data_IF_800428212175
#
_entry.id   IF_800428212175
#
_cell.length_a   1.000
_cell.length_b   1.000
_cell.length_c   1.000
_cell.angle_alpha   90.00
_cell.angle_beta   90.00
_cell.angle_gamma   90.00
#
_symmetry.space_group_name_H-M   'P 1'
#
loop_
_entity.id
_entity.type
_entity.pdbx_description
1 polymer ?
#
# COMPACT_ATOMS: atom_id res chain seq x y z
N UNK A 1 87.61 -17.84 3.83
CA UNK A 1 86.72 -16.63 3.21
C UNK A 1 85.92 -16.89 2.24
N UNK A 2 84.60 -16.28 2.39
CA UNK A 2 83.71 -16.39 1.38
C UNK A 2 83.09 -17.82 0.78
N UNK A 3 82.04 -17.88 0.81
CA UNK A 3 80.91 -17.16 -0.37
C UNK A 3 80.27 -18.55 -0.95
N UNK A 4 79.27 -19.09 -1.24
CA UNK A 4 78.09 -19.01 -2.03
C UNK A 4 76.96 -19.53 -1.88
N UNK A 5 75.85 -19.37 -2.04
CA UNK A 5 74.33 -19.70 -2.10
C UNK A 5 74.00 -21.47 -3.00
N UNK A 6 73.07 -22.31 -2.39
CA UNK A 6 71.59 -21.97 -1.97
C UNK A 6 70.89 -22.83 -3.24
N UNK A 7 70.17 -23.95 -3.11
CA UNK A 7 68.94 -24.26 -3.62
C UNK A 7 68.52 -25.41 -3.20
N UNK A 8 67.25 -25.04 -2.26
CA UNK A 8 65.68 -24.92 -2.55
C UNK A 8 65.50 -26.07 -2.92
N UNK A 9 65.02 -27.16 -2.12
CA UNK A 9 63.71 -27.30 -1.25
C UNK A 9 62.41 -27.25 -2.11
N UNK A 10 61.97 -28.51 -2.82
CA UNK A 10 60.66 -28.86 -2.85
C UNK A 10 60.16 -30.21 -2.90
N UNK A 11 59.51 -30.22 -1.32
CA UNK A 11 58.76 -31.02 -0.89
C UNK A 11 57.65 -31.00 -1.06
N UNK A 12 56.73 -32.45 -1.66
CA UNK A 12 55.45 -31.85 -1.95
C UNK A 12 54.63 -31.91 -0.48
N UNK A 13 53.31 -30.98 -0.39
CA UNK A 13 52.16 -31.78 0.17
C UNK A 13 51.11 -31.29 -0.57
N UNK A 14 50.35 -32.32 -0.89
CA UNK A 14 49.04 -32.53 -0.36
C UNK A 14 48.07 -32.09 -1.13
N UNK A 15 47.42 -32.02 -2.28
CA UNK A 15 46.12 -31.94 -2.82
C UNK A 15 45.19 -32.25 -1.92
N UNK A 16 44.24 -31.14 -1.61
CA UNK A 16 43.11 -31.50 -0.41
C UNK A 16 41.93 -30.97 -1.12
N UNK A 17 40.62 -31.52 -1.02
CA UNK A 17 40.04 -31.80 -2.09
C UNK A 17 39.53 -30.66 -1.77
N UNK A 18 39.01 -29.37 -2.69
CA UNK A 18 37.99 -28.69 -2.99
C UNK A 18 36.74 -28.65 -3.52
N UNK A 19 35.81 -29.14 -2.10
CA UNK A 19 34.72 -30.00 -1.58
C UNK A 19 33.38 -29.37 -0.92
N UNK A 20 34.29 -28.07 -0.64
CA UNK A 20 33.17 -27.38 0.29
C UNK A 20 33.13 -25.74 0.00
N UNK A 21 32.39 -25.64 -1.29
CA UNK A 21 31.88 -24.77 -1.33
C UNK A 21 30.60 -24.39 -2.31
N UNK A 22 29.82 -25.21 -1.82
CA UNK A 22 28.56 -25.43 -2.43
C UNK A 22 27.27 -26.00 -1.25
N UNK A 23 27.11 -24.94 -0.68
CA UNK A 23 25.48 -24.76 0.03
C UNK A 23 25.49 -23.30 0.81
N UNK A 24 26.15 -22.31 0.09
CA UNK A 24 25.72 -20.89 0.74
C UNK A 24 24.51 -20.57 -0.20
N UNK A 25 23.30 -21.45 -0.66
CA UNK A 25 22.52 -20.68 -1.62
C UNK A 25 21.79 -19.96 -0.24
N UNK A 26 22.43 -19.00 -0.14
CA UNK A 26 21.16 -17.93 0.37
C UNK A 26 19.90 -17.59 -0.18
N UNK A 27 18.86 -18.57 0.56
CA UNK A 27 17.78 -18.95 0.59
C UNK A 27 17.19 -17.28 0.76
N UNK A 28 17.70 -16.01 -0.50
CA UNK A 28 16.94 -14.93 -0.89
C UNK A 28 15.61 -14.99 -0.63
N UNK A 29 15.23 -14.94 0.74
CA UNK A 29 13.91 -14.92 1.26
C UNK A 29 13.21 -13.40 0.26
N UNK A 30 12.70 -13.83 -0.83
CA UNK A 30 11.89 -13.07 -1.65
C UNK A 30 10.91 -12.40 -0.63
N UNK A 31 10.82 -11.83 0.09
CA UNK A 31 9.82 -10.80 1.41
C UNK A 31 9.58 -9.95 -0.27
N UNK A 32 7.76 -10.18 -0.43
CA UNK A 32 7.75 -8.83 -1.44
C UNK A 32 7.63 -7.97 -0.17
N UNK A 33 8.07 -6.65 -0.60
CA UNK A 33 8.34 -5.42 -0.10
C UNK A 33 7.61 -4.73 -0.81
N UNK A 34 6.45 -3.29 -0.13
CA UNK A 34 6.30 -2.33 -1.03
C UNK A 34 7.06 -1.68 -0.99
N UNK A 35 7.80 -0.96 -2.13
CA UNK A 35 8.47 0.03 -2.06
C UNK A 35 8.59 1.01 -0.76
N UNK A 36 9.66 1.21 -0.26
CA UNK A 36 9.84 2.30 0.49
C UNK A 36 8.74 3.45 0.69
N UNK A 37 8.30 3.95 1.59
CA UNK A 37 7.00 5.15 1.85
C UNK A 37 7.16 6.58 1.29
N UNK A 38 8.60 6.74 1.97
CA UNK A 38 9.14 7.92 0.99
C UNK A 38 9.25 7.83 -0.62
N UNK A 39 8.74 6.93 -1.15
CA UNK A 39 8.90 6.88 -2.45
C UNK A 39 7.87 6.58 -3.29
N UNK A 40 6.40 6.59 -2.32
CA UNK A 40 5.46 5.98 -2.83
C UNK A 40 4.31 7.05 -2.18
N UNK A 41 4.94 7.99 -1.35
CA UNK A 41 3.69 8.63 -0.91
C UNK A 41 3.32 10.22 -2.37
N UNK A 42 2.08 10.39 -2.55
CA UNK A 42 2.22 11.37 -3.39
C UNK A 42 2.66 13.25 -2.47
N UNK A 43 2.80 14.12 -3.70
CA UNK A 43 2.76 15.34 -2.43
C UNK A 43 1.89 15.43 -1.86
N UNK A 44 2.49 16.32 -0.81
CA UNK A 44 1.67 17.17 0.30
C UNK A 44 1.01 16.00 1.34
N UNK A 45 1.12 14.59 1.45
CA UNK A 45 1.34 13.83 2.37
C UNK A 45 2.81 13.33 3.42
N UNK A 46 2.11 13.21 4.69
CA UNK A 46 3.11 13.19 5.48
C UNK A 46 2.86 11.82 5.84
N UNK A 47 4.08 10.76 6.22
CA UNK A 47 4.54 9.19 6.92
C UNK A 47 3.57 9.37 8.13
N UNK A 48 2.37 8.98 8.15
CA UNK A 48 2.16 8.41 9.84
C UNK A 48 2.20 7.45 10.13
N UNK A 49 2.87 6.50 9.37
CA UNK A 49 2.65 5.07 10.09
C UNK A 49 3.54 4.21 9.21
N UNK A 50 4.29 3.04 8.94
CA UNK A 50 4.55 2.01 8.10
C UNK A 50 5.16 0.69 8.97
N UNK A 51 4.01 -0.24 8.93
CA UNK A 51 4.02 -1.02 9.38
C UNK A 51 3.78 -2.43 9.06
N UNK A 52 4.47 -3.53 9.79
CA UNK A 52 4.82 -5.05 9.21
C UNK A 52 3.70 -6.04 9.92
N UNK A 53 2.26 -6.72 9.74
CA UNK A 53 1.49 -6.71 10.50
C UNK A 53 1.55 -8.52 9.93
N UNK A 54 2.74 -9.03 10.30
CA UNK A 54 2.60 -10.34 9.73
C UNK A 54 2.22 -11.14 8.67
N UNK A 55 2.46 -10.54 7.46
CA UNK A 55 2.45 -10.70 6.32
C UNK A 55 1.22 -9.53 5.70
N UNK A 56 1.07 -8.68 6.13
CA UNK A 56 0.64 -7.50 5.37
C UNK A 56 1.48 -6.18 5.93
N UNK A 57 2.12 -5.81 4.97
CA UNK A 57 2.42 -4.32 4.93
C UNK A 57 1.90 -3.14 4.93
N UNK A 58 1.60 -1.61 5.77
CA UNK A 58 0.58 -0.99 5.42
C UNK A 58 1.63 0.20 5.36
N UNK A 59 0.72 1.46 5.04
CA UNK A 59 1.76 2.70 4.49
C UNK A 59 0.58 3.23 4.89
N UNK A 60 0.81 3.98 6.26
CA UNK A 60 -1.00 5.03 6.50
C UNK A 60 0.14 6.49 6.23
N UNK A 61 -0.34 7.34 5.61
CA UNK A 61 0.00 9.12 5.40
C UNK A 61 -1.34 10.01 5.38
N UNK A 62 -0.69 10.87 5.80
CA UNK A 62 -2.10 12.12 6.24
C UNK A 62 -1.59 13.55 5.00
N UNK A 63 -2.41 13.61 4.65
CA UNK A 63 -3.10 15.25 4.08
C UNK A 63 -3.71 16.20 5.09
N UNK A 64 -3.42 17.61 5.12
CA UNK A 64 -4.77 18.85 5.56
C UNK A 64 -5.67 18.51 4.24
N UNK A 65 -7.23 18.77 4.42
CA UNK A 65 -7.93 19.15 3.91
C UNK A 65 -8.41 19.85 3.28
N UNK A 66 -8.24 21.04 2.51
CA UNK A 66 -7.98 22.05 2.19
C UNK A 66 -9.50 22.58 2.05
N UNK A 67 -10.26 22.07 1.15
CA UNK A 67 -11.51 21.77 0.86
C UNK A 67 -12.28 21.25 1.67
N UNK A 68 -12.26 21.48 2.96
CA UNK A 68 -13.37 21.07 4.27
C UNK A 68 -13.78 22.38 4.02
N UNK A 69 -15.67 22.61 4.17
CA UNK A 69 -16.35 23.74 4.25
C UNK A 69 -16.43 24.21 6.04
N UNK A 70 -16.01 25.54 6.14
CA UNK A 70 -16.38 25.79 7.54
C UNK A 70 -17.76 25.40 7.40
N UNK A 71 -18.37 24.98 8.45
CA UNK A 71 -17.76 24.83 9.61
C UNK A 71 -16.82 23.44 10.03
N UNK A 72 -17.73 22.93 9.23
CA UNK A 72 -16.77 21.82 9.86
C UNK A 72 -15.07 21.67 10.23
N UNK A 73 -14.79 20.85 11.44
CA UNK A 73 -13.15 20.58 11.45
C UNK A 73 -12.69 19.72 10.80
N UNK A 74 -11.30 20.17 10.17
CA UNK A 74 -10.61 19.39 9.19
C UNK A 74 -10.57 17.94 9.54
N UNK A 75 -11.15 16.89 8.94
CA UNK A 75 -10.60 15.18 9.74
C UNK A 75 -9.34 14.96 8.82
N UNK A 76 -8.51 15.72 7.84
CA UNK A 76 -7.76 15.40 7.40
C UNK A 76 -7.88 14.05 6.28
N UNK A 77 -6.87 14.17 5.13
CA UNK A 77 -7.21 12.93 4.11
C UNK A 77 -6.35 12.14 4.82
N UNK A 78 -6.73 10.43 4.59
CA UNK A 78 -6.23 9.61 5.20
C UNK A 78 -5.78 8.21 3.97
N UNK A 79 -4.16 8.49 3.33
CA UNK A 79 -3.45 7.50 2.54
C UNK A 79 -3.23 6.65 3.33
N UNK A 80 -4.34 5.07 2.39
CA UNK A 80 -3.40 4.00 3.03
C UNK A 80 -3.36 2.89 2.30
N UNK A 81 -2.06 2.36 2.15
CA UNK A 81 -1.42 1.74 0.84
C UNK A 81 -1.06 0.54 1.46
N UNK A 82 -1.77 -0.83 0.95
CA UNK A 82 -1.27 -2.23 1.85
C UNK A 82 -0.45 -3.40 0.41
N UNK A 83 0.23 -4.02 0.93
CA UNK A 83 0.10 -5.57 0.60
C UNK A 83 0.00 -6.68 1.69
N UNK A 84 -0.46 -7.75 0.57
CA UNK A 84 -0.74 -9.16 1.36
C UNK A 84 -0.47 -9.74 0.27
N UNK A 85 0.87 -11.31 0.65
CA UNK A 85 0.80 -12.25 0.45
C UNK A 85 -0.93 -12.80 -0.05
N UNK A 86 -1.07 -13.05 -0.82
CA UNK A 86 -2.41 -13.87 -1.43
C UNK A 86 -2.24 -14.71 -2.68
N UNK A 87 -2.20 -15.80 -2.49
CA UNK A 87 -2.26 -16.88 -3.72
C UNK A 87 -3.55 -16.78 -4.23
N UNK A 88 -4.17 -15.86 -3.46
CA UNK A 88 -6.00 -16.02 -3.81
C UNK A 88 -6.24 -14.91 -4.84
N UNK A 89 -5.64 -14.05 -4.87
CA UNK A 89 -5.74 -12.66 -5.66
C UNK A 89 -6.92 -12.43 -6.95
N UNK A 90 -6.31 -13.43 -7.98
CA UNK A 90 -6.86 -13.30 -9.04
C UNK A 90 -8.31 -13.40 -8.46
N UNK A 91 -8.69 -14.76 -8.00
CA UNK A 91 -10.28 -15.00 -7.35
C UNK A 91 -11.15 -13.75 -6.83
N UNK A 92 -10.22 -13.24 -5.76
CA UNK A 92 -10.67 -12.38 -4.69
C UNK A 92 -10.86 -10.49 -5.81
N UNK A 93 -10.02 -10.45 -6.84
CA UNK A 93 -10.25 -9.45 -7.46
C UNK A 93 -11.86 -9.80 -8.30
N UNK A 94 -11.78 -10.97 -8.95
CA UNK A 94 -13.15 -11.71 -9.75
C UNK A 94 -14.18 -11.36 -8.53
N UNK A 95 -14.33 -12.11 -7.71
CA UNK A 95 -15.31 -11.84 -6.68
C UNK A 95 -15.73 -10.44 -6.26
N UNK A 96 -14.82 -9.50 -5.83
CA UNK A 96 -14.67 -8.03 -5.77
C UNK A 96 -15.81 -7.17 -6.64
N UNK A 97 -15.13 -7.69 -8.13
CA UNK A 97 -15.56 -6.90 -9.08
C UNK A 97 -17.37 -7.21 -9.28
N UNK A 98 -17.83 -8.45 -9.32
CA UNK A 98 -19.20 -8.67 -9.18
C UNK A 98 -20.09 -8.74 -8.11
N UNK A 99 -19.39 -8.05 -6.63
CA UNK A 99 -19.90 -8.25 -5.86
C UNK A 99 -20.73 -6.80 -5.81
N UNK A 100 -22.10 -6.59 -5.52
CA UNK A 100 -22.95 -5.16 -5.54
C UNK A 100 -22.12 -4.49 -4.28
N UNK A 101 -21.81 -3.22 -4.09
CA UNK A 101 -21.57 -2.43 -3.06
C UNK A 101 -22.78 -2.26 -2.17
N UNK A 102 -22.39 -2.81 -0.92
CA UNK A 102 -23.76 -2.71 0.10
C UNK A 102 -24.22 -1.72 0.67
N UNK A 103 -25.18 -1.04 0.72
CA UNK A 103 -24.92 -0.22 1.56
C UNK A 103 -24.36 -0.63 2.95
N UNK A 104 -23.64 0.42 3.60
CA UNK A 104 -22.76 0.41 4.55
C UNK A 104 -24.04 0.06 5.98
N UNK A 105 -24.08 -0.83 6.51
CA UNK A 105 -24.79 -1.61 8.28
C UNK A 105 -24.19 0.30 8.50
N UNK A 106 -25.67 0.76 9.31
CA UNK A 106 -25.62 2.17 9.94
C UNK A 106 -24.88 1.53 11.15
N UNK A 107 -23.37 2.06 11.53
CA UNK A 107 -23.02 1.37 12.91
C UNK A 107 -23.93 2.35 13.92
N UNK A 108 -24.62 1.38 15.09
CA UNK A 108 -25.72 1.67 15.59
C UNK A 108 -24.95 2.87 16.60
N UNK A 109 -25.95 3.91 16.93
CA UNK A 109 -25.28 5.17 17.75
C UNK A 109 -24.74 6.33 16.12
N UNK A 110 -24.33 5.94 15.46
CA UNK A 110 -23.45 6.94 14.60
C UNK A 110 -24.23 7.75 13.47
N UNK A 111 -24.43 8.66 13.95
CA UNK A 111 -25.29 9.76 12.79
C UNK A 111 -24.50 9.81 11.24
N UNK A 112 -23.51 9.23 11.24
CA UNK A 112 -22.85 9.21 9.80
C UNK A 112 -23.63 8.23 8.91
N UNK A 113 -23.78 8.53 7.72
CA UNK A 113 -24.27 7.40 6.80
C UNK A 113 -23.42 7.35 5.74
N UNK A 114 -22.93 6.33 5.17
CA UNK A 114 -22.36 5.78 3.70
C UNK A 114 -23.20 5.18 2.43
N UNK A 115 -23.30 6.05 1.63
CA UNK A 115 -23.75 5.67 0.42
C UNK A 115 -22.59 5.12 -0.88
N UNK A 116 -22.97 4.13 -1.27
CA UNK A 116 -22.11 3.29 -2.26
C UNK A 116 -22.61 5.12 -3.75
N UNK A 117 -20.98 5.07 -4.10
CA UNK A 117 -20.92 6.01 -5.34
C UNK A 117 -20.84 5.03 -6.59
N UNK A 118 -20.00 3.76 -6.52
CA UNK A 118 -20.01 2.86 -7.52
C UNK A 118 -19.08 2.05 -7.57
N UNK A 119 -18.73 0.70 -8.00
CA UNK A 119 -17.47 -0.01 -8.15
C UNK A 119 -17.59 -0.52 -9.34
N UNK A 120 -16.37 -0.04 -10.12
CA UNK A 120 -15.70 -0.35 -11.24
C UNK A 120 -14.29 -0.98 -12.04
N UNK A 121 -14.06 -1.72 -13.08
CA UNK A 121 -13.08 -2.56 -12.88
C UNK A 121 -11.90 -1.06 -13.27
N UNK A 122 -11.01 -1.17 -12.86
CA UNK A 122 -9.60 0.07 -13.32
C UNK A 122 -8.31 -0.27 -13.31
N UNK A 123 -7.75 -0.44 -14.43
CA UNK A 123 -6.33 -0.22 -14.00
C UNK A 123 -5.64 -2.30 -13.27
N UNK A 124 -6.70 -3.22 -14.31
CA UNK A 124 -6.52 -4.16 -14.05
C UNK A 124 -6.93 -4.63 -12.34
N UNK A 125 -7.15 -3.67 -11.76
CA UNK A 125 -8.06 -3.66 -10.33
C UNK A 125 -9.54 -3.32 -10.33
N UNK A 126 -10.17 -3.49 -8.71
CA UNK A 126 -11.27 -2.88 -8.65
C UNK A 126 -11.21 -1.67 -7.96
N UNK A 127 -11.81 -0.56 -8.48
CA UNK A 127 -11.97 0.69 -7.68
C UNK A 127 -13.67 0.36 -7.09
N UNK A 128 -13.13 0.72 -5.90
CA UNK A 128 -15.01 0.85 -4.99
C UNK A 128 -14.62 2.73 -5.07
N UNK A 129 -15.88 3.29 -4.23
CA UNK A 129 -16.33 4.40 -4.05
C UNK A 129 -17.33 4.66 -3.02
N UNK A 130 -17.31 4.95 -1.75
CA UNK A 130 -18.52 5.55 -1.16
C UNK A 130 -18.22 7.15 -0.63
N UNK A 131 -19.52 7.70 -0.22
CA UNK A 131 -19.94 9.10 0.04
C UNK A 131 -19.78 8.79 1.23
N UNK A 132 -19.52 9.47 2.64
CA UNK A 132 -19.16 9.29 3.93
C UNK A 132 -20.15 10.59 3.87
N UNK A 133 -21.02 10.80 5.23
CA UNK A 133 -21.80 11.97 5.09
C UNK A 133 -22.29 11.79 6.34
N UNK A 134 -21.61 12.96 7.14
CA UNK A 134 -21.65 13.23 8.54
C UNK A 134 -22.54 14.44 8.77
N UNK A 135 -23.87 14.25 9.45
CA UNK A 135 -24.95 15.58 9.15
C UNK A 135 -24.06 16.97 10.55
N UNK A 136 -24.84 18.14 9.91
CA UNK A 136 -24.44 18.54 10.86
C UNK A 136 -24.53 18.76 12.27
N UNK A 137 -23.71 19.09 13.46
CA UNK A 137 -24.05 18.97 14.51
C UNK A 137 -23.56 19.94 14.96
N UNK A 138 -24.41 20.79 15.51
CA UNK A 138 -23.69 22.53 16.10
C UNK A 138 -24.84 23.21 16.49
N UNK A 139 -25.13 24.58 16.87
CA UNK A 139 -26.37 25.48 16.41
C UNK A 139 -26.79 26.18 15.40
N UNK A 140 -27.86 26.06 15.36
CA UNK A 140 -28.08 26.66 14.14
C UNK A 140 -28.40 25.49 12.60
N UNK A 141 -28.68 25.98 11.60
CA UNK A 141 -28.57 25.14 10.19
C UNK A 141 -26.95 25.32 9.87
N UNK A 142 -26.30 24.01 9.38
CA UNK A 142 -25.56 24.16 8.30
C UNK A 142 -25.53 22.64 7.44
N UNK A 143 -24.64 22.90 6.88
CA UNK A 143 -24.60 22.05 5.71
C UNK A 143 -24.06 20.64 6.22
N UNK A 144 -24.53 19.21 5.62
CA UNK A 144 -23.96 17.92 5.44
C UNK A 144 -22.29 18.14 5.19
N UNK A 145 -21.84 17.45 6.09
CA UNK A 145 -20.40 17.36 5.33
C UNK A 145 -20.29 16.26 4.26
N UNK A 146 -20.03 15.92 3.40
CA UNK A 146 -20.03 14.91 2.59
C UNK A 146 -18.23 14.50 2.48
N UNK A 147 -17.97 13.74 2.15
CA UNK A 147 -16.42 13.28 2.10
C UNK A 147 -16.30 12.02 0.74
N UNK A 148 -15.28 11.60 0.33
CA UNK A 148 -15.31 10.70 -0.26
C UNK A 148 -14.22 9.76 -0.07
N UNK A 149 -15.01 8.45 0.20
CA UNK A 149 -13.86 7.08 0.33
C UNK A 149 -13.65 6.44 -0.59
N UNK A 150 -12.14 6.49 -1.41
CA UNK A 150 -12.43 5.90 -2.83
C UNK A 150 -10.80 4.84 -2.14
N UNK A 151 -11.38 3.61 -2.42
CA UNK A 151 -10.41 2.01 -2.76
C UNK A 151 -10.00 1.72 -4.11
N UNK A 152 -9.21 1.12 -4.32
CA UNK A 152 -8.92 0.69 -5.55
C UNK A 152 -7.97 -0.87 -4.59
N UNK A 153 -7.90 -1.83 -5.48
CA UNK A 153 -7.36 -3.19 -5.37
C UNK A 153 -7.04 -3.87 -6.07
N UNK A 154 -5.56 -4.30 -6.60
CA UNK A 154 -5.36 -4.63 -7.59
C UNK A 154 -4.24 -6.15 -7.63
N UNK A 155 -3.91 -6.44 -8.24
CA UNK A 155 -2.79 -7.58 -8.51
C UNK A 155 -1.46 -6.97 -7.58
N UNK A 156 -0.41 -7.57 -6.87
CA UNK A 156 1.19 -7.11 -6.37
C UNK A 156 1.85 -8.04 -7.22
N UNK A 157 3.10 -7.96 -6.91
CA UNK A 157 3.76 -9.31 -6.83
C UNK A 157 3.46 -10.69 -5.60
N UNK A 158 3.29 -11.63 -6.19
CA UNK A 158 2.64 -12.84 -5.43
C UNK A 158 1.43 -12.38 -4.28
N UNK A 159 0.61 -11.45 -5.03
CA UNK A 159 -0.46 -10.94 -3.72
C UNK A 159 -1.09 -9.66 -4.08
N UNK A 160 -1.43 -9.15 -3.68
CA UNK A 160 -2.79 -7.84 -3.13
C UNK A 160 -2.00 -6.92 -3.21
N UNK A 161 -2.62 -6.01 -3.65
CA UNK A 161 -2.35 -4.69 -3.10
C UNK A 161 -3.58 -3.95 -2.94
N UNK A 162 -3.57 -2.60 -1.73
CA UNK A 162 -4.60 -1.73 -1.83
C UNK A 162 -4.04 -0.33 -2.00
N UNK A 163 -5.06 0.51 -2.60
CA UNK A 163 -4.69 1.80 -2.22
C UNK A 163 -6.14 2.25 -1.66
N UNK A 164 -6.32 2.98 -0.59
CA UNK A 164 -7.81 3.51 0.07
C UNK A 164 -7.36 5.02 0.48
N UNK A 165 -8.22 5.92 -0.19
CA UNK A 165 -8.06 7.01 0.06
C UNK A 165 -9.09 8.00 1.42
N UNK A 166 -9.32 7.72 2.33
CA UNK A 166 -10.52 8.59 3.24
C UNK A 166 -10.29 9.80 3.34
N UNK A 167 -11.62 9.67 3.84
CA UNK A 167 -12.37 11.60 4.12
C UNK A 167 -11.88 12.73 3.25
N UNK A 168 -11.75 12.70 1.99
CA UNK A 168 -11.64 13.36 0.92
C UNK A 168 -12.45 14.44 0.62
N UNK A 169 -12.37 16.02 1.01
CA UNK A 169 -13.52 16.84 0.56
C UNK A 169 -13.23 17.04 -1.12
N UNK A 170 -13.55 17.05 -1.82
CA UNK A 170 -13.50 17.18 -3.00
C UNK A 170 -14.50 16.42 -4.59
N UNK A 171 -13.73 15.93 -5.59
CA UNK A 171 -14.20 15.31 -6.56
C UNK A 171 -13.29 14.26 -6.32
N UNK A 172 -14.51 13.24 -7.12
CA UNK A 172 -13.82 11.91 -7.81
C UNK A 172 -12.73 11.50 -8.18
N UNK A 173 -12.66 12.11 -9.12
CA UNK A 173 -11.43 12.43 -10.23
C UNK A 173 -9.96 13.11 -9.29
N UNK A 174 -10.02 14.06 -8.77
CA UNK A 174 -9.00 13.96 -7.98
C UNK A 174 -8.46 13.33 -7.09
N UNK A 175 -9.62 13.24 -5.88
CA UNK A 175 -8.66 11.33 -5.40
C UNK A 175 -8.47 10.15 -6.15
N UNK A 176 -9.10 10.04 -7.38
CA UNK A 176 -8.14 9.11 -8.30
C UNK A 176 -7.00 9.35 -9.06
N UNK A 177 -6.58 10.52 -9.51
CA UNK A 177 -5.10 10.58 -9.81
C UNK A 177 -4.41 10.28 -8.58
N UNK A 178 -4.46 10.63 -7.34
CA UNK A 178 -3.52 10.17 -6.31
C UNK A 178 -3.26 8.79 -6.40
N UNK A 179 -4.47 7.76 -6.99
CA UNK A 179 -4.64 6.30 -6.84
C UNK A 179 -3.83 6.05 -8.10
N UNK A 180 -4.15 6.89 -9.62
CA UNK A 180 -3.35 5.99 -10.83
C UNK A 180 -2.40 6.67 -10.28
N UNK A 181 -1.28 7.46 -10.10
CA UNK A 181 -0.08 7.68 -9.16
C UNK A 181 0.73 6.73 -8.50
N UNK A 182 -0.17 5.94 -8.02
CA UNK A 182 0.56 4.70 -6.90
C UNK A 182 0.62 3.62 -7.08
N UNK A 183 -0.69 3.04 -8.39
CA UNK A 183 -0.77 1.90 -8.92
C UNK A 183 0.66 1.40 -9.52
N UNK A 184 0.99 2.23 -10.19
CA UNK A 184 2.40 1.59 -11.25
C UNK A 184 3.60 1.76 -10.26
N UNK A 185 3.96 2.26 -9.01
CA UNK A 185 4.90 2.25 -8.36
C UNK A 185 4.69 0.87 -7.10
N UNK A 186 3.16 0.59 -6.95
CA UNK A 186 2.94 -0.85 -5.93
C UNK A 186 2.85 -2.11 -6.79
N UNK A 187 2.55 -1.78 -8.02
CA UNK A 187 1.93 -3.24 -8.77
C UNK A 187 3.18 -3.66 -9.26
N UNK A 188 4.78 -2.92 -9.85
CA UNK A 188 5.69 -2.75 -10.60
C UNK A 188 7.30 -3.76 -9.75
N UNK A 189 6.77 -3.77 -8.13
CA UNK A 189 7.95 -4.02 -7.40
C UNK A 189 8.61 -5.18 -8.20
N UNK A 190 10.01 -5.50 -8.58
CA UNK A 190 10.70 -6.33 -9.07
C UNK A 190 11.75 -6.24 -8.95
#
# INVERSE_FOLDING_TARGET
MRSIIAVELWRRVNVMPLFALMLMVSAASLEAQLPAAATLLPAGFTLKAEQNLGGTLLIDAVKPNEDVPKPHRDPGIELRISWQLNPMADMILEMSAKQPEEPAAQVPGSVTREEPCGISRHRDGVLTCRKVITPWVGSGKGPDLVTLRIGWVGKGQDGLVSISVNQFCGSKASAMAWVDTLIPKITKAR
#
